data_IF_194461513106
#
_entry.id   IF_194461513106
#
_cell.length_a   1.000
_cell.length_b   1.000
_cell.length_c   1.000
_cell.angle_alpha   90.00
_cell.angle_beta   90.00
_cell.angle_gamma   90.00
#
_symmetry.space_group_name_H-M   'P 1'
#
loop_
_entity.id
_entity.type
_entity.pdbx_description
1 polymer ?
#
# COMPACT_ATOMS: atom_id res chain seq x y z
N UNK A 1 4.31 15.58 -25.99
CA UNK A 1 3.97 14.26 -25.64
C UNK A 1 3.72 13.26 -25.47
N UNK A 2 4.69 12.51 -25.12
CA UNK A 2 5.24 11.39 -25.36
C UNK A 2 4.16 10.07 -24.67
N UNK A 3 2.95 9.16 -25.47
CA UNK A 3 2.58 7.76 -24.40
C UNK A 3 3.43 7.52 -23.65
N UNK A 4 2.92 7.55 -22.02
CA UNK A 4 3.29 6.71 -21.28
C UNK A 4 2.43 5.58 -20.94
N UNK A 5 3.29 4.52 -20.73
CA UNK A 5 2.40 2.98 -20.10
C UNK A 5 2.41 1.84 -21.44
N UNK A 6 3.64 1.84 -21.71
CA UNK A 6 3.43 -0.05 -22.24
C UNK A 6 3.59 -0.99 -20.58
N UNK A 7 3.32 -0.59 -19.65
CA UNK A 7 2.43 -1.27 -18.39
C UNK A 7 1.39 -1.98 -18.47
N UNK A 8 1.04 -2.85 -18.33
CA UNK A 8 -0.80 -3.60 -18.13
C UNK A 8 -0.75 -3.10 -16.81
N UNK A 9 -1.18 -2.07 -16.17
CA UNK A 9 -1.82 -2.02 -14.75
C UNK A 9 -2.41 -3.05 -13.87
N UNK A 10 -3.65 -3.60 -15.18
CA UNK A 10 -4.60 -4.57 -14.60
C UNK A 10 -3.97 -6.10 -14.37
N UNK A 11 -2.63 -6.09 -15.12
CA UNK A 11 -1.76 -7.62 -15.07
C UNK A 11 -0.82 -7.22 -13.40
N UNK A 12 -0.16 -6.08 -13.57
CA UNK A 12 0.60 -5.90 -11.91
C UNK A 12 -0.50 -5.67 -11.21
N UNK A 13 -1.37 -5.10 -10.99
CA UNK A 13 -2.23 -5.34 -10.02
C UNK A 13 -2.74 -7.09 -9.72
N UNK A 14 -3.11 -7.71 -10.59
CA UNK A 14 -3.23 -9.34 -10.28
C UNK A 14 -1.89 -9.64 -10.03
N UNK A 15 -0.55 -9.52 -10.38
CA UNK A 15 0.76 -9.90 -9.87
C UNK A 15 0.93 -9.86 -8.18
N UNK A 16 0.64 -8.50 -8.20
CA UNK A 16 0.84 -8.00 -6.65
C UNK A 16 -0.72 -9.08 -6.00
N UNK A 17 -1.43 -8.96 -6.21
CA UNK A 17 -2.56 -10.09 -5.76
C UNK A 17 -2.04 -11.52 -5.76
N UNK A 18 -1.28 -12.09 -6.36
CA UNK A 18 -0.61 -13.59 -6.07
C UNK A 18 0.67 -13.33 -5.33
N UNK A 19 1.70 -12.38 -5.57
CA UNK A 19 2.38 -12.38 -4.58
C UNK A 19 1.97 -11.97 -2.99
N UNK A 20 1.38 -11.83 -2.30
CA UNK A 20 0.30 -11.49 -1.06
C UNK A 20 -0.30 -12.74 -0.70
N UNK A 21 -0.79 -13.55 -1.78
CA UNK A 21 -1.55 -14.83 -1.62
C UNK A 21 -0.04 -15.64 -0.91
N UNK A 22 0.93 -15.31 -1.29
CA UNK A 22 2.04 -16.14 -0.92
C UNK A 22 2.97 -15.86 0.55
N UNK A 23 2.44 -14.90 0.86
CA UNK A 23 2.75 -14.41 1.89
C UNK A 23 2.10 -15.05 3.11
N UNK A 24 1.70 -15.69 4.38
CA UNK A 24 1.19 -16.18 5.71
C UNK A 24 1.37 -15.02 6.45
N UNK A 25 -0.10 -14.80 7.33
CA UNK A 25 -1.02 -15.98 7.30
C UNK A 25 -2.58 -15.35 7.39
N UNK A 26 -2.34 -14.57 6.05
CA UNK A 26 -3.52 -13.96 6.10
C UNK A 26 -5.04 -14.46 4.95
N UNK A 27 -5.79 -14.30 5.51
CA UNK A 27 -7.33 -14.92 5.03
C UNK A 27 -7.34 -14.23 3.08
N UNK A 28 -7.39 -14.87 2.52
CA UNK A 28 -7.72 -15.06 1.13
C UNK A 28 -8.81 -13.78 0.49
N UNK A 29 -9.70 -13.75 1.71
CA UNK A 29 -10.65 -12.76 1.17
C UNK A 29 -10.35 -10.77 0.98
N UNK A 30 -9.38 -10.60 1.93
CA UNK A 30 -8.84 -9.33 2.05
C UNK A 30 -7.92 -9.13 0.89
N UNK A 31 -6.83 -10.09 0.59
CA UNK A 31 -6.38 -9.50 -0.40
C UNK A 31 -7.17 -9.63 -1.74
N UNK A 32 -8.50 -10.25 -2.21
CA UNK A 32 -9.26 -10.46 -2.92
C UNK A 32 -9.80 -9.10 -3.20
N UNK A 33 -10.44 -8.13 -1.61
CA UNK A 33 -10.78 -7.03 -1.94
C UNK A 33 -10.37 -5.81 -2.44
N UNK A 34 -8.83 -6.07 -2.06
CA UNK A 34 -7.78 -4.66 -2.43
C UNK A 34 -7.19 -4.91 -3.85
N UNK A 35 -7.65 -6.23 -4.29
CA UNK A 35 -7.36 -6.44 -5.67
C UNK A 35 -8.35 -6.15 -6.62
N UNK A 36 -10.00 -6.06 -5.91
CA UNK A 36 -11.37 -6.06 -6.93
C UNK A 36 -11.10 -3.76 -6.97
N UNK A 37 -10.65 -3.59 -5.18
CA UNK A 37 -10.49 -2.20 -5.31
C UNK A 37 -9.49 -1.36 -6.27
N UNK A 38 -8.57 -1.99 -6.77
CA UNK A 38 -7.19 -1.53 -7.72
C UNK A 38 -7.97 -1.41 -8.86
N UNK A 39 -8.52 -2.83 -9.30
CA UNK A 39 -9.15 -2.67 -10.96
C UNK A 39 -10.31 -1.89 -10.63
N UNK A 40 -11.56 -1.49 -9.76
CA UNK A 40 -13.07 -0.53 -9.86
C UNK A 40 -12.46 0.70 -10.17
N UNK A 41 -10.88 1.03 -9.44
CA UNK A 41 -10.54 2.54 -9.12
C UNK A 41 -9.39 2.79 -10.55
N UNK A 42 -8.87 1.77 -11.01
CA UNK A 42 -8.02 2.00 -11.84
C UNK A 42 -6.55 3.18 -11.06
N UNK A 43 -6.22 3.03 -9.77
CA UNK A 43 -5.39 4.22 -9.09
C UNK A 43 -4.11 3.84 -9.21
N UNK A 44 -3.78 3.05 -10.02
CA UNK A 44 -2.33 2.78 -10.70
C UNK A 44 -2.24 3.44 -11.80
N UNK A 45 -3.09 3.86 -11.97
CA UNK A 45 -2.45 4.70 -14.21
C UNK A 45 -2.70 6.03 -13.53
N UNK A 46 -3.65 6.23 -12.29
CA UNK A 46 -3.55 7.60 -11.78
C UNK A 46 -1.91 8.17 -11.76
N UNK A 47 -1.06 7.30 -11.11
CA UNK A 47 0.16 7.60 -10.93
C UNK A 47 1.31 8.39 -11.64
N UNK A 48 1.91 9.89 -11.29
CA UNK A 48 2.36 10.39 -12.01
C UNK A 48 3.89 9.65 -12.35
N UNK A 49 4.01 8.71 -13.34
CA UNK A 49 5.44 7.97 -13.49
C UNK A 49 7.05 8.92 -13.43
N UNK A 50 7.65 8.53 -13.40
CA UNK A 50 9.14 9.01 -13.40
C UNK A 50 9.59 8.37 -14.25
N UNK A 51 10.43 8.69 -15.33
CA UNK A 51 11.12 8.20 -16.44
C UNK A 51 12.57 8.63 -16.11
N UNK A 52 13.16 7.12 -16.64
CA UNK A 52 12.92 6.13 -17.07
C UNK A 52 13.10 4.70 -16.04
N UNK A 53 13.09 5.54 -14.75
CA UNK A 53 12.80 4.10 -13.61
C UNK A 53 11.88 4.76 -12.67
N UNK A 54 11.23 4.08 -12.01
CA UNK A 54 10.46 4.88 -11.05
C UNK A 54 9.99 3.77 -9.75
N UNK A 55 9.65 3.99 -8.88
CA UNK A 55 8.90 3.36 -8.01
C UNK A 55 7.91 3.60 -7.15
N UNK A 56 6.88 2.56 -7.30
CA UNK A 56 5.65 3.05 -6.92
C UNK A 56 5.52 1.92 -5.28
N UNK A 57 5.12 2.23 -4.47
CA UNK A 57 4.98 2.02 -3.02
C UNK A 57 3.35 1.64 -2.96
N UNK A 58 2.64 0.95 -2.11
CA UNK A 58 1.64 0.69 -1.54
C UNK A 58 1.34 -0.20 -0.18
N UNK A 59 0.40 0.50 0.18
CA UNK A 59 0.53 0.32 1.75
C UNK A 59 -1.38 0.12 1.82
N UNK A 60 -1.73 -0.95 2.76
CA UNK A 60 -2.75 -1.42 3.12
C UNK A 60 -2.76 -2.44 4.04
N UNK A 61 -4.52 -1.82 4.91
CA UNK A 61 -4.75 -2.35 6.12
C UNK A 61 -5.36 -3.32 6.41
N UNK A 62 -5.30 -4.53 6.93
CA UNK A 62 -6.20 -5.33 7.32
C UNK A 62 -6.17 -5.66 8.55
N UNK A 63 -7.71 -5.07 8.87
CA UNK A 63 -8.39 -5.03 10.45
C UNK A 63 -9.07 -6.23 10.30
N UNK A 64 -8.75 -6.95 11.76
CA UNK A 64 -8.89 -8.16 12.47
C UNK A 64 -10.75 -8.04 12.18
N UNK A 65 -11.19 -6.52 12.85
CA UNK A 65 -12.26 -6.61 13.41
C UNK A 65 -13.69 -5.91 12.71
N UNK A 66 -12.70 -4.43 11.52
CA UNK A 66 -13.76 -4.46 10.69
C UNK A 66 -13.33 -4.67 9.09
N UNK A 67 -14.14 -5.53 8.77
CA UNK A 67 -14.02 -6.14 7.40
C UNK A 67 -14.48 -5.39 6.16
N UNK A 68 -15.78 -4.40 6.70
CA UNK A 68 -15.96 -3.99 5.72
C UNK A 68 -15.62 -2.37 5.23
N UNK A 69 -14.33 -1.85 5.95
CA UNK A 69 -13.48 -0.97 5.57
C UNK A 69 -12.24 -1.08 4.74
N UNK A 70 -11.64 -1.07 3.97
CA UNK A 70 -10.21 -0.92 3.33
C UNK A 70 -9.80 0.39 3.32
N UNK A 71 -9.01 0.29 3.81
CA UNK A 71 -7.50 1.62 3.38
C UNK A 71 -6.55 1.00 2.66
N UNK A 72 -6.33 1.52 1.68
CA UNK A 72 -5.13 1.95 0.59
C UNK A 72 -4.33 3.18 0.67
N UNK A 73 -3.10 3.05 0.28
CA UNK A 73 -2.44 4.18 0.07
C UNK A 73 -1.14 3.90 -1.09
N UNK A 74 -1.35 4.71 -2.05
CA UNK A 74 -0.23 4.52 -2.99
C UNK A 74 0.70 5.79 -3.28
N UNK A 75 1.65 5.71 -3.15
CA UNK A 75 2.69 6.96 -3.44
C UNK A 75 4.01 6.77 -4.40
N UNK A 76 4.49 7.81 -4.89
CA UNK A 76 6.11 7.14 -5.34
C UNK A 76 6.36 9.14 -5.14
N UNK A 77 8.05 9.53 -5.93
CA UNK A 77 8.25 10.35 -5.21
C UNK A 77 7.38 11.90 -5.77
N UNK A 78 6.50 11.43 -7.29
CA UNK A 78 5.84 12.84 -7.19
C UNK A 78 4.44 12.94 -6.89
N UNK A 79 3.64 11.88 -6.44
CA UNK A 79 2.30 11.46 -6.05
C UNK A 79 2.07 10.89 -4.89
N UNK A 80 0.94 11.18 -4.43
CA UNK A 80 0.35 10.21 -3.37
C UNK A 80 -1.19 10.22 -2.85
N UNK A 81 -1.86 9.12 -3.32
CA UNK A 81 -3.21 8.81 -3.36
C UNK A 81 -3.81 7.98 -2.29
N UNK A 82 -4.43 8.36 -1.50
CA UNK A 82 -5.28 8.01 -0.61
C UNK A 82 -6.20 7.01 -0.90
N UNK A 83 -7.03 5.38 -0.79
CA UNK A 83 -8.67 5.04 -1.25
C UNK A 83 -9.09 4.68 0.19
N UNK A 84 -10.13 5.69 0.45
CA UNK A 84 -11.26 5.01 1.41
C UNK A 84 -12.16 4.08 1.64
N UNK A 85 -12.33 2.84 1.64
CA UNK A 85 -13.33 2.18 1.05
C UNK A 85 -14.42 1.88 2.39
N UNK A 86 -15.78 1.69 2.06
CA UNK A 86 -16.75 1.59 3.00
C UNK A 86 -18.26 0.60 2.41
N UNK A 87 -18.55 -0.13 3.34
CA UNK A 87 -19.95 -1.25 2.91
C UNK A 87 -18.94 -2.05 1.98
N UNK A 88 -17.80 -2.97 2.26
CA UNK A 88 -17.52 -3.73 1.15
C UNK A 88 -17.27 -3.15 -0.22
N UNK A 89 -16.83 -2.04 -0.58
CA UNK A 89 -16.44 -1.56 -1.85
C UNK A 89 -17.54 -0.92 -2.59
N UNK A 90 -18.58 -0.21 -1.92
CA UNK A 90 -20.01 0.00 -2.74
C UNK A 90 -19.50 1.46 -2.55
N UNK A 91 -18.88 2.24 -1.62
CA UNK A 91 -18.60 4.06 -0.87
C UNK A 91 -17.07 3.36 -1.61
N UNK A 92 -16.77 4.61 -2.39
CA UNK A 92 -15.10 4.35 -2.14
C UNK A 92 -14.65 6.07 -2.73
N UNK A 93 -13.81 6.66 -2.19
CA UNK A 93 -13.18 8.08 -2.22
C UNK A 93 -12.25 7.95 -1.83
N UNK A 94 -11.50 8.42 -3.28
CA UNK A 94 -9.94 8.72 -3.44
C UNK A 94 -9.41 10.25 -2.86
N UNK A 95 -8.36 10.13 -2.14
CA UNK A 95 -7.89 11.44 -1.40
C UNK A 95 -6.07 12.24 -1.72
N UNK A 96 -5.83 12.96 -1.27
CA UNK A 96 -5.01 12.82 -1.71
C UNK A 96 -3.89 12.91 0.33
N UNK A 97 -4.83 12.58 1.08
CA UNK A 97 -4.79 12.65 2.11
C UNK A 97 -3.99 11.73 2.70
N UNK A 98 -3.01 11.79 3.53
CA UNK A 98 -1.70 10.68 4.41
C UNK A 98 -2.63 9.84 4.76
N UNK A 99 -2.53 8.60 5.06
CA UNK A 99 -3.61 7.57 5.61
C UNK A 99 -2.55 6.58 6.67
N UNK A 100 -1.24 6.48 6.13
CA UNK A 100 -0.43 6.26 7.36
C UNK A 100 0.57 6.66 7.58
N UNK A 101 1.43 6.79 8.99
CA UNK A 101 2.51 7.43 9.53
C UNK A 101 3.68 7.53 8.77
N UNK A 102 3.91 8.85 8.60
CA UNK A 102 5.21 9.36 7.69
C UNK A 102 6.68 8.41 8.41
N UNK A 103 6.94 8.06 9.09
CA UNK A 103 8.23 6.88 9.76
C UNK A 103 8.10 5.90 8.78
N UNK A 104 6.58 4.77 9.03
CA UNK A 104 6.25 3.51 8.18
C UNK A 104 6.56 3.93 6.88
N UNK A 105 5.83 5.09 6.34
CA UNK A 105 6.29 4.96 4.81
C UNK A 105 7.64 5.47 4.60
N UNK A 106 8.29 6.01 5.27
CA UNK A 106 9.56 5.96 4.98
C UNK A 106 10.58 4.86 5.06
N UNK A 107 10.33 3.97 5.61
CA UNK A 107 10.53 2.84 6.21
C UNK A 107 10.55 1.69 4.95
N UNK A 108 9.43 1.94 4.67
CA UNK A 108 8.79 1.21 3.52
C UNK A 108 9.53 1.71 2.31
N UNK A 109 9.41 2.88 2.13
CA UNK A 109 10.08 3.44 0.78
C UNK A 109 12.06 3.27 0.79
N UNK A 110 12.24 3.33 1.71
CA UNK A 110 13.65 2.32 1.78
C UNK A 110 13.77 0.97 1.85
N UNK A 111 12.47 0.60 2.03
CA UNK A 111 12.66 -1.00 2.27
C UNK A 111 13.65 -1.57 3.22
N UNK A 112 13.80 -0.91 4.35
CA UNK A 112 14.43 -1.17 5.77
C UNK A 112 13.60 -2.12 6.65
N UNK A 113 13.59 -3.67 6.10
CA UNK A 113 13.11 -4.51 6.81
C UNK A 113 13.68 -5.25 8.38
N UNK A 114 14.49 -4.93 8.74
CA UNK A 114 15.10 -5.22 9.59
C UNK A 114 14.28 -4.08 10.69
N UNK A 115 14.17 -2.61 10.44
CA UNK A 115 13.67 -1.58 11.30
C UNK A 115 12.28 -2.34 11.50
N UNK A 116 11.21 -2.07 10.34
CA UNK A 116 9.95 -2.64 10.50
C UNK A 116 9.74 -3.81 11.22
N UNK A 117 10.94 -4.74 11.51
CA UNK A 117 10.71 -5.84 12.00
C UNK A 117 10.96 -5.17 13.92
N UNK A 118 11.83 -4.71 13.77
CA UNK A 118 12.16 -3.70 15.29
C UNK A 118 11.30 -3.03 15.67
N UNK A 119 10.46 -2.68 14.67
CA UNK A 119 9.13 -1.28 14.91
C UNK A 119 8.07 -2.06 15.81
N UNK A 120 7.75 -3.34 14.63
CA UNK A 120 6.64 -4.63 14.79
C UNK A 120 6.93 -4.52 15.79
N UNK A 121 7.80 -5.38 16.66
CA UNK A 121 8.17 -5.88 18.40
C UNK A 121 8.14 -4.55 19.20
N UNK A 122 8.22 -3.28 18.98
CA UNK A 122 8.41 -2.70 19.91
C UNK A 122 7.06 -1.39 19.99
N UNK A 123 6.77 -1.53 19.02
CA UNK A 123 5.87 -0.11 18.66
C UNK A 123 4.16 -0.90 18.36
N UNK A 124 4.54 -2.63 18.20
CA UNK A 124 3.07 -2.44 17.68
C UNK A 124 1.77 -2.42 18.30
N UNK A 125 0.98 -1.99 17.71
CA UNK A 125 -0.29 -1.69 18.15
C UNK A 125 -1.63 -3.31 18.56
N UNK A 126 -2.17 -2.61 19.44
CA UNK A 126 -3.56 -4.18 19.93
C UNK A 126 -4.70 -3.25 19.91
N UNK A 127 -5.54 -4.10 19.32
CA UNK A 127 -5.17 -5.29 17.98
C UNK A 127 -5.05 -5.00 17.02
N UNK A 128 -4.17 -6.31 16.88
CA UNK A 128 -2.68 -6.03 15.55
C UNK A 128 -3.16 -6.34 13.96
N UNK A 129 -3.57 -4.74 14.08
CA UNK A 129 -3.98 -5.14 12.47
C UNK A 129 -2.70 -4.90 11.52
N UNK A 130 -2.86 -5.67 10.58
CA UNK A 130 -1.88 -5.80 9.44
C UNK A 130 -1.70 -5.04 8.39
N UNK A 131 -0.54 -5.00 8.37
CA UNK A 131 -0.24 -3.84 6.65
C UNK A 131 0.56 -4.95 5.90
N UNK A 132 0.26 -4.93 4.90
CA UNK A 132 0.30 -5.13 3.33
C UNK A 132 1.23 -4.13 3.08
N UNK A 133 2.81 -3.97 2.87
CA UNK A 133 3.95 -3.39 1.98
C UNK A 133 3.94 -3.58 0.78
N UNK A 134 3.89 -3.02 -0.41
CA UNK A 134 4.09 -3.63 -1.43
C UNK A 134 4.99 -2.46 -2.56
N UNK A 135 6.19 -2.66 -3.05
CA UNK A 135 7.32 -1.90 -3.61
C UNK A 135 6.89 -2.24 -5.03
N UNK A 136 6.72 -1.61 -5.92
CA UNK A 136 7.06 -1.94 -7.87
C UNK A 136 7.53 -0.91 -8.65
N UNK A 137 9.03 -1.62 -8.67
CA UNK A 137 10.05 -0.92 -9.39
C UNK A 137 9.64 -0.98 -11.10
N UNK A 138 9.07 -0.16 -11.62
CA UNK A 138 8.88 -0.09 -12.96
C UNK A 138 9.78 0.64 -13.52
N UNK A 139 10.20 -0.11 -14.76
CA UNK A 139 11.31 0.16 -15.90
C UNK A 139 11.39 0.11 -16.94
N UNK A 140 11.72 0.66 -18.44
CA UNK A 140 11.13 0.70 -19.38
C UNK A 140 10.75 -0.90 -20.00
N UNK A 141 11.40 -1.85 -19.24
CA UNK A 141 11.31 -3.01 -20.33
C UNK A 141 10.84 -4.39 -19.05
N UNK A 142 10.60 -3.94 -17.82
CA UNK A 142 10.66 -5.04 -16.57
C UNK A 142 9.82 -4.20 -15.57
N UNK A 143 8.98 -5.39 -15.10
CA UNK A 143 8.52 -4.56 -13.59
C UNK A 143 8.71 -5.49 -12.93
N UNK A 144 9.16 -5.15 -11.36
CA UNK A 144 9.37 -6.45 -10.31
C UNK A 144 8.62 -5.85 -8.98
N UNK A 145 7.94 -6.22 -8.15
CA UNK A 145 7.03 -6.36 -7.64
C UNK A 145 7.67 -7.12 -6.10
N UNK A 146 8.02 -6.56 -5.42
CA UNK A 146 7.93 -6.85 -3.78
C UNK A 146 6.93 -6.83 -3.20
N UNK A 147 6.42 -7.31 -1.64
CA UNK A 147 5.20 -7.48 -0.88
C UNK A 147 6.36 -8.05 0.20
N UNK A 148 5.84 -7.77 1.62
CA UNK A 148 5.99 -7.60 2.84
C UNK A 148 4.33 -7.50 3.35
N UNK A 149 4.45 -8.11 4.26
CA UNK A 149 3.49 -8.37 5.95
C UNK A 149 4.00 -8.13 7.01
N UNK A 150 3.51 -7.20 7.70
CA UNK A 150 4.01 -6.71 9.31
C UNK A 150 2.80 -6.13 9.84
N UNK A 151 2.95 -6.29 11.04
CA UNK A 151 1.93 -5.71 12.28
C UNK A 151 2.19 -4.35 12.37
N UNK A 152 0.87 -3.79 12.20
CA UNK A 152 1.00 -2.10 12.05
C UNK A 152 2.12 -1.63 13.76
N UNK A 153 2.18 -0.56 13.81
CA UNK A 153 2.90 -0.18 14.95
C UNK A 153 2.94 1.91 14.74
N UNK A 154 3.20 1.99 16.00
CA UNK A 154 2.82 3.08 15.81
C UNK A 154 3.57 3.59 17.16
N UNK A 155 4.27 5.08 17.18
CA UNK A 155 4.71 5.61 18.37
C UNK A 155 4.94 7.12 18.52
N UNK A 156 3.91 7.36 19.68
CA UNK A 156 3.28 8.81 20.26
C UNK A 156 3.59 9.66 20.17
N UNK A 157 5.58 9.64 20.50
CA UNK A 157 6.15 10.64 20.56
C UNK A 157 7.00 11.16 19.24
N UNK A 158 7.09 10.25 18.37
CA UNK A 158 7.35 10.31 16.63
C UNK A 158 6.46 10.49 15.93
N UNK A 159 5.14 9.79 15.91
CA UNK A 159 4.06 10.01 14.78
C UNK A 159 2.74 10.56 15.29
N UNK A 160 3.18 11.06 16.43
CA UNK A 160 1.31 11.45 17.40
C UNK A 160 1.19 13.20 16.36
N UNK A 161 2.22 13.65 15.86
CA UNK A 161 2.26 15.08 14.85
C UNK A 161 1.32 14.83 13.49
N UNK A 162 1.97 13.70 13.18
CA UNK A 162 1.29 13.21 11.67
C UNK A 162 -0.12 13.17 11.38
N UNK A 163 -1.42 13.32 12.91
CA UNK A 163 -2.64 13.83 12.43
C UNK A 163 -2.80 14.88 12.91
N UNK A 164 -2.33 16.24 13.40
CA UNK A 164 -2.57 17.18 13.64
C UNK A 164 -2.09 18.37 12.81
N UNK A 165 -2.63 17.68 11.66
CA UNK A 165 -2.17 19.01 9.97
C UNK A 165 -3.51 19.09 9.68
#
# INVERSE_FOLDING_TARGET
MGELSGQNWSKISKEIKEKQLTIEPLENRDINCYYKLREKTNILNEMKLNHPIDTIFILQIHREVDLSSSYLMIWNKNDTLSINSEDFGKKVQITNQQTFISYMMKLVADWDLDEIKKEELTNGIRPSDGIFATRIIVNSKKCQIDCLYFKNFFNMQRDGMDFCK
#
